data_IF_862298423588
#
_entry.id   IF_862298423588
#
_cell.length_a   1.000
_cell.length_b   1.000
_cell.length_c   1.000
_cell.angle_alpha   90.00
_cell.angle_beta   90.00
_cell.angle_gamma   90.00
#
_symmetry.space_group_name_H-M   'P 1'
#
loop_
_entity.id
_entity.type
_entity.pdbx_description
1 polymer ?
#
# COMPACT_ATOMS: atom_id res chain seq x y z
N UNK A 1 36.38 -51.42 48.40
CA UNK A 1 34.97 -51.72 47.69
C UNK A 1 35.86 -50.62 46.33
N UNK A 2 35.56 -51.09 45.09
CA UNK A 2 36.03 -50.60 44.07
C UNK A 2 35.21 -48.77 43.70
N UNK A 3 36.08 -48.11 43.35
CA UNK A 3 35.22 -46.45 43.07
C UNK A 3 34.73 -46.63 41.20
N UNK A 4 33.74 -47.07 41.04
CA UNK A 4 33.57 -46.59 39.74
C UNK A 4 33.74 -44.92 39.32
N UNK A 5 34.38 -45.65 38.16
CA UNK A 5 35.21 -44.29 37.58
C UNK A 5 34.29 -43.56 36.25
N UNK A 6 33.21 -42.35 36.69
CA UNK A 6 32.36 -42.38 35.29
C UNK A 6 33.31 -41.86 34.69
N UNK A 7 33.20 -42.32 33.42
CA UNK A 7 33.59 -42.06 31.77
C UNK A 7 32.97 -40.53 31.42
N UNK A 8 34.00 -39.66 31.00
CA UNK A 8 33.21 -38.45 30.54
C UNK A 8 32.74 -38.30 29.46
N UNK A 9 31.67 -37.92 29.33
CA UNK A 9 30.85 -37.74 28.06
C UNK A 9 31.69 -36.59 27.41
N UNK A 10 31.85 -37.23 25.95
CA UNK A 10 32.43 -36.00 25.26
C UNK A 10 31.56 -35.16 24.58
N UNK A 11 31.54 -34.56 25.13
CA UNK A 11 30.74 -33.04 24.46
C UNK A 11 30.94 -32.60 22.55
N UNK A 12 30.04 -33.15 21.64
CA UNK A 12 30.46 -33.24 20.47
C UNK A 12 30.14 -31.58 20.26
N UNK A 13 31.29 -31.11 19.57
CA UNK A 13 31.48 -29.58 19.41
C UNK A 13 31.34 -29.98 17.35
N UNK A 14 30.57 -28.37 17.54
CA UNK A 14 30.06 -28.61 15.94
C UNK A 14 31.59 -28.43 14.84
N UNK A 15 31.63 -28.55 13.78
CA UNK A 15 32.61 -28.78 12.88
C UNK A 15 33.01 -27.07 12.11
N UNK A 16 33.48 -26.89 12.00
CA UNK A 16 33.66 -25.51 11.37
C UNK A 16 33.66 -25.56 9.46
N UNK A 17 33.10 -26.67 9.47
CA UNK A 17 32.25 -27.13 7.91
C UNK A 17 31.08 -26.68 8.47
N UNK A 18 30.48 -27.07 9.34
CA UNK A 18 28.54 -27.10 9.49
C UNK A 18 28.18 -25.71 9.61
N UNK A 19 29.22 -25.13 10.52
CA UNK A 19 28.98 -23.61 10.11
C UNK A 19 29.65 -22.94 8.73
N UNK A 20 29.87 -23.25 8.33
CA UNK A 20 30.55 -23.06 6.69
C UNK A 20 29.77 -22.64 5.94
N UNK A 21 28.60 -24.20 6.15
CA UNK A 21 27.56 -24.25 5.10
C UNK A 21 26.82 -23.76 5.72
N UNK A 22 26.16 -23.63 6.96
CA UNK A 22 25.12 -22.62 7.34
C UNK A 22 24.95 -21.19 7.04
N UNK A 23 26.32 -20.60 7.23
CA UNK A 23 26.18 -19.42 6.87
C UNK A 23 26.24 -19.12 5.46
N UNK A 24 26.87 -20.50 4.89
CA UNK A 24 26.72 -20.23 3.09
C UNK A 24 24.87 -20.11 2.31
N UNK A 25 24.41 -21.10 3.19
CA UNK A 25 23.11 -21.29 3.03
C UNK A 25 22.28 -20.16 3.41
N UNK A 26 22.66 -19.23 4.55
CA UNK A 26 21.95 -17.79 5.06
C UNK A 26 22.51 -16.75 4.45
N UNK A 27 23.18 -16.61 3.45
CA UNK A 27 23.56 -15.94 2.80
C UNK A 27 22.98 -15.88 1.40
N UNK A 28 22.51 -16.94 0.86
CA UNK A 28 22.01 -17.29 -0.18
C UNK A 28 19.90 -16.76 0.12
N UNK A 29 19.34 -16.92 1.11
CA UNK A 29 18.59 -17.17 1.60
C UNK A 29 18.18 -15.29 2.26
N UNK A 30 18.87 -14.89 3.17
CA UNK A 30 18.94 -13.59 2.48
C UNK A 30 18.87 -12.67 1.54
N UNK A 31 19.57 -12.90 0.58
CA UNK A 31 19.61 -12.70 -0.71
C UNK A 31 18.31 -12.56 -1.31
N UNK A 32 17.57 -13.85 -1.01
CA UNK A 32 16.33 -14.25 -1.80
C UNK A 32 15.08 -13.02 -1.41
N UNK A 33 15.47 -13.16 0.56
CA UNK A 33 14.32 -12.34 0.92
C UNK A 33 14.22 -10.58 0.78
N UNK A 34 15.45 -10.19 0.50
CA UNK A 34 15.26 -9.12 0.26
C UNK A 34 14.59 -8.86 -0.71
N UNK A 35 14.17 -8.94 -1.93
CA UNK A 35 13.59 -8.85 -3.34
C UNK A 35 12.13 -9.07 -2.93
N UNK A 36 11.92 -10.07 -1.91
CA UNK A 36 10.68 -10.52 -1.77
C UNK A 36 9.57 -9.40 -0.80
N UNK A 37 10.38 -9.07 -0.02
CA UNK A 37 10.00 -8.24 1.24
C UNK A 37 9.57 -6.77 0.20
N UNK A 38 10.55 -6.45 -0.08
CA UNK A 38 10.18 -5.39 -0.75
C UNK A 38 8.54 -4.79 -2.00
N UNK A 39 8.66 -5.86 -2.33
CA UNK A 39 7.53 -5.97 -2.99
C UNK A 39 6.09 -5.94 -2.35
N UNK A 40 6.42 -6.87 -0.58
CA UNK A 40 4.74 -6.45 0.20
C UNK A 40 4.90 -5.63 0.52
N UNK A 41 6.43 -4.92 0.73
CA UNK A 41 6.24 -3.23 1.29
C UNK A 41 5.32 -2.42 0.44
N UNK A 42 5.76 -2.53 -0.99
CA UNK A 42 5.09 -1.55 -2.17
C UNK A 42 3.76 -2.11 -2.23
N UNK A 43 3.02 -3.29 -1.85
CA UNK A 43 1.87 -3.46 -1.70
C UNK A 43 1.37 -2.66 -0.79
N UNK A 44 1.82 -3.00 0.57
CA UNK A 44 1.43 -2.69 1.41
C UNK A 44 1.02 -1.15 1.48
N UNK A 45 2.08 -0.14 0.80
CA UNK A 45 2.17 1.15 0.47
C UNK A 45 0.83 1.46 -0.38
N UNK A 46 0.63 0.97 -1.40
CA UNK A 46 -0.82 0.98 -1.98
C UNK A 46 -2.11 0.68 -1.45
N UNK A 47 -2.04 -0.20 -0.19
CA UNK A 47 -3.27 -0.66 0.40
C UNK A 47 -3.83 0.46 1.01
N UNK A 48 -2.67 1.93 1.03
CA UNK A 48 -2.81 2.94 1.99
C UNK A 48 -4.04 3.66 0.73
N UNK A 49 -3.16 4.17 -0.17
CA UNK A 49 -4.08 4.74 -0.87
C UNK A 49 -4.96 4.24 -1.63
N UNK A 50 -5.52 2.85 -1.54
CA UNK A 50 -6.36 1.87 -2.08
C UNK A 50 -7.79 2.16 -0.82
N UNK A 51 -7.14 2.39 0.53
CA UNK A 51 -8.33 2.98 1.31
C UNK A 51 -8.64 4.19 1.40
N UNK A 52 -7.50 5.47 1.09
CA UNK A 52 -8.05 6.40 0.83
C UNK A 52 -9.04 7.36 0.04
N UNK A 53 -8.79 6.18 -0.95
CA UNK A 53 -9.50 6.01 -2.85
C UNK A 53 -11.06 5.78 -2.68
N UNK A 54 -10.90 4.54 -1.52
CA UNK A 54 -12.09 3.50 -1.65
C UNK A 54 -13.34 4.70 -0.82
N UNK A 55 -12.42 5.67 0.24
CA UNK A 55 -13.15 6.43 0.91
C UNK A 55 -13.39 8.11 0.20
N UNK A 56 -12.92 8.68 -0.68
CA UNK A 56 -12.95 9.15 -1.50
C UNK A 56 -14.37 9.18 -2.87
N UNK A 57 -14.31 7.64 -3.12
CA UNK A 57 -15.50 7.16 -4.11
C UNK A 57 -16.36 7.45 -3.45
N UNK A 58 -16.81 6.94 -2.16
CA UNK A 58 -17.97 6.97 -0.53
C UNK A 58 -18.41 8.48 -1.16
N UNK A 59 -17.74 9.34 -0.79
CA UNK A 59 -17.61 10.89 -0.42
C UNK A 59 -18.43 11.63 -2.01
N UNK A 60 -17.98 11.17 -2.63
CA UNK A 60 -18.75 11.40 -4.06
C UNK A 60 -19.82 10.87 -4.37
N UNK A 61 -19.87 9.48 -4.38
CA UNK A 61 -21.58 8.84 -4.41
C UNK A 61 -22.43 9.71 -3.39
N UNK A 62 -21.75 9.55 -1.94
CA UNK A 62 -22.52 10.74 -1.16
C UNK A 62 -22.86 12.10 -1.91
N UNK A 63 -22.08 12.67 -2.33
CA UNK A 63 -22.39 13.98 -3.04
C UNK A 63 -23.41 13.73 -4.35
N UNK A 64 -23.05 12.82 -5.02
CA UNK A 64 -24.10 12.67 -6.20
C UNK A 64 -25.63 12.76 -5.62
N UNK A 65 -25.83 11.94 -4.47
CA UNK A 65 -26.84 11.71 -3.60
C UNK A 65 -27.55 12.74 -3.61
N UNK A 66 -26.79 13.21 -2.85
CA UNK A 66 -27.48 14.94 -2.13
C UNK A 66 -27.43 15.99 -2.93
N UNK A 67 -26.92 15.65 -4.18
CA UNK A 67 -27.55 16.89 -5.46
C UNK A 67 -27.86 16.43 -6.69
N UNK A 68 -26.73 15.87 -7.63
CA UNK A 68 -27.58 14.97 -8.59
C UNK A 68 -26.16 14.60 -9.30
N UNK A 69 -26.16 13.42 -10.11
CA UNK A 69 -25.12 12.92 -11.00
C UNK A 69 -24.35 14.17 -11.87
N UNK A 70 -25.57 14.77 -12.58
CA UNK A 70 -24.81 15.79 -13.58
C UNK A 70 -23.45 16.93 -12.46
N UNK A 71 -24.33 16.96 -11.15
CA UNK A 71 -23.41 17.77 -10.66
C UNK A 71 -21.96 17.53 -9.91
N UNK A 72 -22.63 16.20 -9.97
CA UNK A 72 -21.00 15.05 -9.21
C UNK A 72 -19.61 15.31 -10.66
N UNK A 73 -20.57 14.85 -11.81
CA UNK A 73 -19.76 15.05 -13.16
C UNK A 73 -18.87 16.15 -13.13
N UNK A 74 -19.43 17.45 -13.16
CA UNK A 74 -17.98 18.69 -12.60
C UNK A 74 -16.79 18.57 -11.86
N UNK A 75 -17.10 17.46 -11.24
CA UNK A 75 -15.59 17.00 -10.09
C UNK A 75 -14.77 15.84 -11.00
N UNK A 76 -15.34 15.63 -12.10
CA UNK A 76 -14.35 14.90 -13.09
C UNK A 76 -13.11 16.13 -13.44
N UNK A 77 -11.98 15.14 -13.46
CA UNK A 77 -10.53 15.64 -13.32
C UNK A 77 -9.81 16.64 -12.42
N UNK A 78 -10.85 16.89 -11.64
CA UNK A 78 -11.03 17.41 -10.20
C UNK A 78 -9.82 16.32 -9.03
N UNK A 79 -8.67 17.66 -8.41
CA UNK A 79 -7.62 16.64 -8.24
C UNK A 79 -8.09 17.11 -6.45
N UNK A 80 -7.61 16.31 -5.67
CA UNK A 80 -8.22 16.23 -4.01
C UNK A 80 -7.11 17.09 -2.91
N UNK A 81 -6.09 17.67 -3.90
CA UNK A 81 -5.24 18.72 -3.42
C UNK A 81 -5.94 20.32 -3.26
N UNK A 82 -7.61 20.24 -4.40
CA UNK A 82 -8.00 21.31 -4.28
C UNK A 82 -8.87 21.61 -3.55
N UNK A 83 -8.79 22.66 -2.72
CA UNK A 83 -9.60 23.20 -1.15
C UNK A 83 -10.76 23.03 -2.01
N UNK A 84 -11.98 23.68 -2.88
CA UNK A 84 -13.19 23.68 -3.27
C UNK A 84 -13.75 22.16 -2.87
N UNK A 85 -12.36 21.12 -3.81
CA UNK A 85 -13.35 19.74 -4.00
C UNK A 85 -13.35 18.94 -2.84
N UNK A 86 -12.22 19.06 -1.94
CA UNK A 86 -12.31 18.75 -0.36
C UNK A 86 -13.41 19.40 0.18
N UNK A 87 -13.95 20.37 -0.01
CA UNK A 87 -14.88 21.16 0.99
C UNK A 87 -16.17 20.68 0.24
N UNK A 88 -16.82 20.58 -0.95
CA UNK A 88 -17.54 20.26 -1.85
C UNK A 88 -17.68 18.51 -1.22
N UNK A 89 -17.14 17.60 -1.03
CA UNK A 89 -16.99 15.97 -0.91
C UNK A 89 -16.77 15.57 1.18
N UNK A 90 -16.58 17.15 1.69
CA UNK A 90 -16.83 17.53 2.96
C UNK A 90 -15.15 16.71 3.99
N UNK A 91 -14.21 17.08 3.18
CA UNK A 91 -12.98 16.53 3.13
C UNK A 91 -12.14 17.59 3.89
N UNK A 92 -11.35 17.74 5.23
CA UNK A 92 -10.51 18.85 5.21
C UNK A 92 -8.89 18.53 4.75
N UNK A 93 -8.32 19.35 4.64
CA UNK A 93 -7.26 19.14 4.30
C UNK A 93 -5.98 18.25 4.88
N UNK A 94 -6.18 17.29 5.55
CA UNK A 94 -5.60 16.26 5.99
C UNK A 94 -6.17 14.87 6.38
N UNK A 95 -7.37 15.32 5.60
CA UNK A 95 -7.95 13.55 5.50
C UNK A 95 -7.85 12.63 4.85
N UNK A 96 -7.50 13.16 3.60
CA UNK A 96 -6.46 12.41 2.19
C UNK A 96 -5.06 12.46 2.53
N UNK A 97 -4.52 12.85 3.78
CA UNK A 97 -3.13 12.85 4.18
C UNK A 97 -2.34 11.45 4.66
N UNK A 98 -1.70 10.72 3.61
CA UNK A 98 -1.04 9.81 4.04
C UNK A 98 0.29 9.78 4.44
N UNK A 99 0.50 8.71 5.02
CA UNK A 99 2.27 8.38 5.10
C UNK A 99 2.83 8.03 3.98
N UNK A 100 2.62 7.71 2.86
CA UNK A 100 2.87 7.89 1.42
C UNK A 100 2.30 8.38 0.32
N UNK A 101 1.59 8.53 0.60
CA UNK A 101 0.39 9.98 -0.68
C UNK A 101 -0.18 10.90 0.01
N UNK A 102 -0.42 11.67 -0.86
CA UNK A 102 -0.80 13.10 -0.57
C UNK A 102 -1.83 13.48 -0.97
N UNK A 103 -3.11 14.53 -0.56
CA UNK A 103 -4.26 14.69 -1.44
C UNK A 103 -4.09 15.20 -2.98
N UNK A 104 -2.62 15.31 -3.18
CA UNK A 104 -2.47 15.89 -4.85
C UNK A 104 -2.29 14.50 -5.01
N UNK A 105 -2.60 13.34 -4.59
CA UNK A 105 -2.26 11.82 -5.41
C UNK A 105 -3.28 11.05 -6.18
N UNK A 106 -4.49 11.86 -5.65
CA UNK A 106 -5.90 11.45 -6.00
C UNK A 106 -6.37 12.28 -6.94
N UNK A 107 -6.88 11.78 -8.26
CA UNK A 107 -7.77 12.04 -9.30
C UNK A 107 -8.73 11.75 -9.67
N UNK A 108 -10.10 12.27 -9.45
CA UNK A 108 -11.46 11.96 -9.82
C UNK A 108 -11.47 11.81 -11.61
N UNK A 109 -10.93 10.54 -11.84
CA UNK A 109 -11.01 10.63 -13.63
C UNK A 109 -12.11 10.40 -14.19
N UNK A 110 -13.44 9.95 -13.67
CA UNK A 110 -14.78 9.91 -14.81
C UNK A 110 -16.00 9.69 -13.27
N UNK A 111 -16.73 9.72 -13.39
CA UNK A 111 -18.21 9.33 -12.77
C UNK A 111 -19.47 8.93 -13.39
N UNK A 112 -19.61 7.42 -13.07
CA UNK A 112 -20.67 6.74 -14.21
C UNK A 112 -21.72 7.45 -13.68
N UNK A 113 -22.90 7.20 -14.60
CA UNK A 113 -24.61 7.65 -15.03
C UNK A 113 -24.65 6.22 -13.16
N UNK A 114 -24.17 5.72 -12.77
CA UNK A 114 -24.52 5.05 -11.56
C UNK A 114 -23.93 5.78 -9.97
N UNK A 115 -23.30 7.28 -10.46
CA UNK A 115 -22.80 8.15 -9.11
C UNK A 115 -21.65 6.87 -8.68
N UNK A 116 -20.81 6.18 -9.50
CA UNK A 116 -19.34 5.75 -9.04
C UNK A 116 -18.71 6.24 -9.92
N UNK A 117 -17.68 6.94 -8.90
CA UNK A 117 -15.94 7.96 -9.15
C UNK A 117 -15.11 6.73 -9.41
N UNK A 118 -14.45 6.51 -10.48
CA UNK A 118 -13.54 6.62 -10.57
C UNK A 118 -12.16 6.80 -10.45
N UNK A 119 -11.15 6.48 -9.64
CA UNK A 119 -10.28 7.25 -9.01
C UNK A 119 -9.08 7.16 -9.77
N UNK A 120 -7.64 7.86 -9.55
CA UNK A 120 -6.36 7.70 -10.35
C UNK A 120 -5.88 8.17 -9.08
N UNK A 121 -5.02 7.17 -8.80
CA UNK A 121 -4.13 7.59 -7.80
C UNK A 121 -2.62 7.18 -8.15
N UNK A 122 -1.81 8.70 -8.20
CA UNK A 122 -0.73 8.25 -8.62
C UNK A 122 0.57 8.54 -7.31
N UNK A 123 1.85 7.71 -7.42
CA UNK A 123 2.78 7.56 -6.49
C UNK A 123 3.98 8.25 -6.93
N UNK A 124 4.35 8.61 -5.82
CA UNK A 124 5.94 9.33 -6.15
C UNK A 124 5.95 10.85 -5.56
N UNK A 125 5.30 11.34 -4.76
CA UNK A 125 4.89 12.60 -4.35
C UNK A 125 5.33 12.52 -3.03
N UNK A 126 5.72 11.25 -2.33
CA UNK A 126 6.33 11.34 -0.66
C UNK A 126 7.86 10.55 -1.11
N UNK A 127 8.69 10.91 0.05
CA UNK A 127 9.85 10.19 0.30
C UNK A 127 9.56 8.56 0.44
N UNK A 128 9.60 7.49 -0.13
CA UNK A 128 9.52 6.42 -0.30
C UNK A 128 7.93 5.70 -0.53
N UNK A 129 7.65 7.02 -0.94
CA UNK A 129 6.18 6.63 -1.75
C UNK A 129 6.66 5.37 -2.97
N UNK A 130 5.96 4.76 -3.49
CA UNK A 130 5.93 3.51 -4.65
C UNK A 130 5.55 4.37 -5.54
N UNK A 131 6.14 4.32 -6.88
CA UNK A 131 5.84 5.17 -8.18
C UNK A 131 5.03 3.71 -8.51
N UNK A 132 4.35 4.65 -10.13
CA UNK A 132 3.42 4.23 -10.72
C UNK A 132 1.61 5.00 -10.31
N UNK A 133 0.79 4.12 -11.29
CA UNK A 133 -0.31 4.28 -10.88
C UNK A 133 -1.16 3.24 -11.02
N UNK A 134 -2.32 3.81 -10.31
CA UNK A 134 -3.51 2.63 -9.91
C UNK A 134 -4.88 3.20 -10.10
N UNK A 135 -5.43 2.72 -10.52
CA UNK A 135 -7.24 3.19 -10.99
C UNK A 135 -7.89 2.17 -10.71
N UNK A 136 -9.12 2.79 -9.64
CA UNK A 136 -10.09 2.04 -9.01
C UNK A 136 -10.98 2.31 -9.92
N UNK A 137 -11.84 1.41 -10.33
CA UNK A 137 -12.95 1.21 -11.52
C UNK A 137 -14.27 1.49 -11.16
N UNK A 138 -15.29 1.82 -11.80
CA UNK A 138 -16.76 2.09 -11.59
C UNK A 138 -17.47 0.47 -10.90
N UNK A 139 -16.90 -1.05 -11.30
CA UNK A 139 -17.30 -1.81 -10.90
C UNK A 139 -16.29 -2.09 -9.48
N UNK A 140 -15.15 -1.42 -9.20
CA UNK A 140 -14.48 -1.52 -7.83
C UNK A 140 -13.52 -2.61 -8.03
N UNK A 141 -13.07 -2.75 -9.32
CA UNK A 141 -11.90 -3.65 -9.47
C UNK A 141 -10.41 -2.18 -9.58
N UNK A 142 -9.63 -2.58 -9.46
CA UNK A 142 -7.92 -2.00 -9.29
C UNK A 142 -7.48 -2.50 -10.30
N UNK A 143 -6.95 -1.74 -11.46
CA UNK A 143 -5.97 -1.45 -12.21
C UNK A 143 -4.81 -1.13 -12.20
N UNK A 144 -3.40 -1.37 -12.34
CA UNK A 144 -2.07 -0.68 -12.08
C UNK A 144 -1.77 -0.27 -13.61
N UNK A 145 -1.70 0.46 -14.19
CA UNK A 145 -1.33 1.63 -15.27
C UNK A 145 0.53 1.43 -15.01
#
# INVERSE_FOLDING_TARGET
MPILRRKPETRGGFTLIELMVVIFIVAILAAVLVAFVQRRIDEAKWAEACTTAGTIRVAVRAYAAGTSIATAQTLVGANLDDTDTQTLLGFLSQDCEGTYFEPGDYTITSIGADGKAVITVTGGSKANSPTGSYVLQTDGTWEKQ
#
